data_IF_251416958982
#
_entry.id   IF_251416958982
#
_cell.length_a   1.000
_cell.length_b   1.000
_cell.length_c   1.000
_cell.angle_alpha   90.00
_cell.angle_beta   90.00
_cell.angle_gamma   90.00
#
_symmetry.space_group_name_H-M   'P 1'
#
loop_
_entity.id
_entity.type
_entity.pdbx_description
1 polymer ?
#
# COMPACT_ATOMS: atom_id res chain seq x y z
N UNK A 1 19.40 -19.29 0.41
CA UNK A 1 19.41 -18.33 1.65
C UNK A 1 18.15 -16.90 1.71
N UNK A 2 17.39 -16.77 1.80
CA UNK A 2 16.14 -15.47 2.14
C UNK A 2 17.08 -14.53 2.39
N UNK A 3 17.39 -13.21 1.11
CA UNK A 3 17.93 -12.35 1.63
C UNK A 3 17.08 -11.00 1.11
N UNK A 4 17.25 -9.98 1.68
CA UNK A 4 16.63 -8.48 1.15
C UNK A 4 17.92 -7.79 0.54
N UNK A 5 18.07 -7.57 -0.16
CA UNK A 5 19.05 -6.99 -1.07
C UNK A 5 18.48 -5.33 -1.82
N UNK A 6 17.75 -4.87 -1.94
CA UNK A 6 17.30 -3.64 -2.48
C UNK A 6 17.72 -2.53 -1.35
N UNK A 7 18.66 -1.45 -1.61
CA UNK A 7 18.97 -0.42 -0.44
C UNK A 7 18.11 -0.01 -0.31
N UNK A 8 16.85 0.65 -1.19
CA UNK A 8 15.64 1.26 -0.68
C UNK A 8 15.41 1.20 0.53
N UNK A 9 14.95 -0.44 0.60
CA UNK A 9 14.15 -1.31 2.09
C UNK A 9 14.94 -1.47 2.80
N UNK A 10 16.20 -1.75 2.48
CA UNK A 10 17.16 -1.94 3.69
C UNK A 10 17.06 -0.19 4.62
N UNK A 11 17.69 0.67 3.96
CA UNK A 11 17.33 1.91 4.73
C UNK A 11 16.17 2.16 5.02
N UNK A 12 14.78 1.93 5.04
CA UNK A 12 13.44 2.22 5.25
C UNK A 12 13.16 1.35 6.55
N UNK A 13 13.52 0.03 6.04
CA UNK A 13 13.36 -0.91 7.33
C UNK A 13 14.05 -0.67 8.69
N UNK A 14 15.23 -0.24 8.39
CA UNK A 14 16.63 0.33 9.56
C UNK A 14 16.01 1.43 10.37
N UNK A 15 15.09 2.55 9.37
CA UNK A 15 14.68 3.51 10.16
C UNK A 15 13.49 3.19 10.48
N UNK A 16 12.37 2.63 9.93
CA UNK A 16 11.47 1.78 10.97
C UNK A 16 11.86 1.34 11.96
N UNK A 17 12.66 0.13 12.32
CA UNK A 17 13.05 -0.08 13.70
C UNK A 17 14.34 0.33 14.48
N UNK A 18 14.23 1.26 13.90
CA UNK A 18 15.08 2.27 14.72
C UNK A 18 14.16 3.33 15.65
N UNK A 19 13.26 3.45 14.70
CA UNK A 19 11.84 4.74 15.08
C UNK A 19 10.84 3.32 16.73
N UNK A 20 11.48 1.88 16.31
CA UNK A 20 10.97 1.42 17.32
C UNK A 20 12.02 0.51 18.41
N UNK A 21 12.73 1.55 18.67
CA UNK A 21 14.31 1.13 19.71
C UNK A 21 15.30 0.25 18.92
N UNK A 22 15.42 -0.49 18.00
CA UNK A 22 16.27 -1.24 17.74
C UNK A 22 17.01 -0.75 16.84
N UNK A 23 18.83 -0.53 17.23
CA UNK A 23 19.65 0.31 16.51
C UNK A 23 20.53 -0.44 15.75
N UNK A 24 20.69 0.46 14.55
CA UNK A 24 21.26 -0.74 13.43
C UNK A 24 20.78 -2.12 12.91
N UNK A 25 19.49 -1.65 12.86
CA UNK A 25 18.87 -3.08 12.50
C UNK A 25 19.33 -3.82 11.24
N UNK A 26 19.67 -4.60 10.63
CA UNK A 26 20.19 -5.21 9.27
C UNK A 26 19.25 -6.24 9.24
N UNK A 27 18.11 -6.53 8.35
CA UNK A 27 16.98 -7.89 8.34
C UNK A 27 17.63 -9.21 7.46
N UNK A 28 18.55 -8.73 7.17
CA UNK A 28 19.73 -10.06 6.83
C UNK A 28 20.21 -10.94 8.24
N UNK A 29 20.86 -10.05 9.19
CA UNK A 29 21.06 -10.93 10.32
C UNK A 29 19.89 -10.95 11.74
N UNK A 30 19.21 -9.68 11.95
CA UNK A 30 18.57 -9.45 13.17
C UNK A 30 17.06 -9.86 12.74
N UNK A 31 16.15 -9.83 11.28
CA UNK A 31 15.33 -10.35 11.13
C UNK A 31 14.91 -12.05 11.78
N UNK A 32 14.02 -11.96 12.41
CA UNK A 32 12.97 -13.64 12.70
C UNK A 32 12.66 -14.12 11.68
N UNK A 33 12.67 -15.43 11.33
CA UNK A 33 12.07 -16.05 10.16
C UNK A 33 10.73 -15.29 9.72
N UNK A 34 9.69 -15.51 10.94
CA UNK A 34 8.70 -14.43 9.81
C UNK A 34 8.62 -12.85 9.73
N UNK A 35 9.22 -12.63 9.94
CA UNK A 35 9.39 -10.92 9.24
C UNK A 35 10.20 -10.92 8.12
N UNK A 36 11.17 -12.00 7.68
CA UNK A 36 12.23 -12.44 6.29
C UNK A 36 11.24 -13.56 5.63
N UNK A 37 9.96 -13.54 6.06
CA UNK A 37 8.96 -14.44 5.29
C UNK A 37 7.74 -13.50 4.57
N UNK A 38 7.99 -12.19 4.82
CA UNK A 38 7.39 -10.61 5.07
C UNK A 38 8.58 -10.48 3.89
N UNK A 39 9.22 -9.92 4.26
CA UNK A 39 10.72 -8.59 3.48
C UNK A 39 10.65 -9.34 2.38
N UNK A 40 10.97 -10.23 2.08
CA UNK A 40 11.61 -11.06 0.58
C UNK A 40 10.33 -10.53 -0.52
N UNK A 41 9.25 -10.20 -0.15
CA UNK A 41 8.02 -10.22 -0.79
C UNK A 41 8.20 -8.65 -0.77
N UNK A 42 8.03 -7.87 0.50
CA UNK A 42 7.87 -6.62 0.71
C UNK A 42 9.02 -5.70 -0.27
N UNK A 43 10.33 -5.95 -0.06
CA UNK A 43 11.05 -5.20 -1.00
C UNK A 43 10.79 -4.64 -2.69
N UNK A 44 9.99 -5.53 -3.43
CA UNK A 44 9.15 -4.65 -4.33
C UNK A 44 7.45 -4.56 -4.17
N UNK A 45 6.85 -5.68 -3.43
CA UNK A 45 6.05 -4.89 -2.76
C UNK A 45 5.41 -3.78 -2.00
N UNK A 46 5.58 -2.71 -2.26
CA UNK A 46 5.94 -1.51 -1.58
C UNK A 46 5.29 -0.37 -2.56
N UNK A 47 5.12 0.73 -1.66
CA UNK A 47 4.99 2.24 -2.34
C UNK A 47 6.56 2.74 -2.63
N UNK A 48 6.83 3.30 -3.38
CA UNK A 48 7.86 3.94 -3.94
C UNK A 48 8.23 4.74 -4.79
N UNK A 49 9.19 5.65 -5.01
CA UNK A 49 9.40 6.81 -6.02
C UNK A 49 10.51 6.56 -6.40
N UNK A 50 11.18 6.65 -8.03
CA UNK A 50 11.93 6.67 -8.55
C UNK A 50 13.14 7.62 -8.51
N UNK A 51 14.65 7.43 -7.91
CA UNK A 51 15.38 8.83 -8.13
C UNK A 51 16.11 8.20 -9.21
N UNK A 52 17.67 9.22 -9.26
CA UNK A 52 18.83 9.11 -10.70
C UNK A 52 19.09 7.52 -10.23
N UNK A 53 19.13 7.43 -11.52
CA UNK A 53 19.46 5.94 -12.18
C UNK A 53 18.91 4.54 -11.56
N UNK A 54 17.45 4.83 -11.76
CA UNK A 54 16.34 3.95 -11.38
C UNK A 54 16.51 3.32 -10.13
N UNK A 55 17.32 4.25 -9.03
CA UNK A 55 17.34 3.64 -7.65
C UNK A 55 16.24 3.64 -7.08
N UNK A 56 15.21 3.08 -6.10
CA UNK A 56 13.88 3.13 -5.79
C UNK A 56 13.94 3.61 -4.18
N UNK A 57 13.72 4.41 -3.88
CA UNK A 57 13.46 5.21 -2.49
C UNK A 57 12.06 4.68 -2.15
N UNK A 58 11.85 4.92 -0.85
CA UNK A 58 10.73 3.99 0.15
C UNK A 58 10.09 5.34 1.15
N UNK A 59 8.80 6.11 1.08
CA UNK A 59 8.24 7.16 1.75
C UNK A 59 8.00 6.97 3.52
N UNK A 60 9.21 5.93 3.56
CA UNK A 60 8.83 5.68 5.30
C UNK A 60 9.33 6.55 6.03
N UNK A 61 9.71 7.72 6.20
CA UNK A 61 10.61 8.61 6.93
C UNK A 61 9.80 8.55 8.01
N UNK A 62 8.20 8.87 8.01
CA UNK A 62 7.23 9.70 9.13
C UNK A 62 6.60 8.18 9.29
N UNK A 63 6.45 6.80 8.35
CA UNK A 63 5.89 5.51 9.14
C UNK A 63 5.40 4.78 7.68
N UNK A 64 4.29 4.42 8.10
CA UNK A 64 3.80 3.74 6.63
C UNK A 64 2.23 3.60 6.75
N UNK A 65 1.51 4.49 7.36
CA UNK A 65 0.50 5.41 6.77
C UNK A 65 0.26 6.14 5.93
N UNK A 66 -0.82 6.18 5.11
CA UNK A 66 -1.06 6.17 3.58
C UNK A 66 -1.04 8.01 4.31
N UNK A 67 -1.20 8.80 5.55
CA UNK A 67 -0.82 9.89 5.67
C UNK A 67 0.25 10.09 6.12
N UNK A 68 1.11 9.40 6.45
CA UNK A 68 2.72 9.48 6.91
C UNK A 68 3.27 9.62 5.85
N UNK A 69 3.01 9.04 4.62
CA UNK A 69 4.13 8.57 3.57
C UNK A 69 3.43 10.32 2.91
N UNK A 70 1.98 10.36 2.50
CA UNK A 70 1.85 11.47 2.19
C UNK A 70 2.49 13.10 2.43
N UNK A 71 2.47 13.08 4.01
CA UNK A 71 3.12 14.05 4.88
C UNK A 71 4.72 13.91 4.06
N UNK A 72 5.40 12.82 4.25
CA UNK A 72 6.59 12.78 3.58
C UNK A 72 6.71 13.43 2.37
N UNK A 73 6.36 12.75 0.93
CA UNK A 73 5.76 13.60 -0.28
C UNK A 73 5.38 15.15 -0.20
N UNK A 74 4.44 15.76 0.54
CA UNK A 74 4.96 16.76 0.62
C UNK A 74 5.81 17.64 1.25
N UNK A 75 6.33 17.35 1.84
CA UNK A 75 7.53 17.93 2.84
C UNK A 75 8.78 17.86 1.58
N UNK A 76 8.90 16.63 1.18
CA UNK A 76 9.92 16.62 0.04
C UNK A 76 10.14 17.59 -1.02
N UNK A 77 11.25 18.60 -1.08
CA UNK A 77 11.52 19.51 -2.18
C UNK A 77 13.28 18.56 -2.81
N UNK A 78 12.24 18.97 -4.30
CA UNK A 78 13.62 18.82 -5.17
C UNK A 78 14.06 20.07 -5.19
N UNK A 79 15.88 20.26 -5.77
CA UNK A 79 16.65 21.18 -5.62
C UNK A 79 16.36 21.97 -6.31
N UNK A 80 15.47 22.38 -7.20
CA UNK A 80 14.94 23.73 -8.26
C UNK A 80 14.21 24.13 -6.74
N UNK A 81 13.55 23.45 -5.86
CA UNK A 81 12.51 23.99 -4.84
C UNK A 81 10.88 23.65 -5.03
N UNK A 82 10.40 22.95 -6.37
CA UNK A 82 9.12 22.25 -6.56
C UNK A 82 9.33 21.39 -5.52
N UNK A 83 7.73 20.92 -4.95
CA UNK A 83 7.53 19.94 -4.03
C UNK A 83 7.15 18.43 -5.19
N UNK A 84 7.24 17.35 -4.22
CA UNK A 84 6.70 16.12 -4.74
C UNK A 84 5.53 15.96 -5.53
N UNK A 85 5.48 15.47 -6.82
CA UNK A 85 4.37 15.43 -7.33
C UNK A 85 5.00 14.27 -8.47
N UNK A 86 3.96 13.38 -9.11
CA UNK A 86 4.14 12.52 -10.34
C UNK A 86 4.19 12.71 -11.34
N UNK A 87 2.68 14.23 -11.49
CA UNK A 87 2.69 14.80 -12.89
C UNK A 87 1.47 15.71 -12.40
N UNK A 88 1.40 17.06 -13.50
CA UNK A 88 -0.02 17.45 -13.31
C UNK A 88 -0.89 17.04 -14.07
N UNK A 89 -2.33 17.53 -12.77
CA UNK A 89 -3.39 16.88 -14.00
C UNK A 89 -3.55 17.64 -15.07
N UNK A 90 -3.98 16.77 -16.27
CA UNK A 90 -3.98 17.37 -17.52
C UNK A 90 -5.62 18.23 -17.66
N UNK A 91 -6.11 18.23 -16.80
CA UNK A 91 -8.00 19.10 -17.09
C UNK A 91 -7.64 20.13 -16.14
N UNK A 92 -7.07 19.76 -15.04
CA UNK A 92 -7.35 20.61 -13.19
C UNK A 92 -6.04 21.63 -13.31
N UNK A 93 -4.74 21.04 -13.74
CA UNK A 93 -3.57 21.19 -13.50
C UNK A 93 -2.95 20.80 -11.90
N UNK A 94 -3.96 20.07 -10.85
CA UNK A 94 -3.51 20.45 -9.70
C UNK A 94 -2.05 19.00 -10.00
N UNK A 95 -0.89 19.26 -9.17
CA UNK A 95 -0.17 18.31 -8.96
C UNK A 95 -0.06 17.21 -7.86
N UNK A 96 -0.31 16.17 -8.41
CA UNK A 96 -0.25 14.43 -8.14
C UNK A 96 0.15 13.66 -7.68
N UNK A 97 0.28 12.98 -6.44
CA UNK A 97 1.14 11.72 -6.56
C UNK A 97 0.41 10.71 -7.38
N UNK A 98 0.99 9.24 -7.34
CA UNK A 98 0.53 8.77 -8.15
C UNK A 98 0.95 7.02 -7.32
N UNK A 99 0.49 6.29 -6.26
CA UNK A 99 0.61 5.27 -5.71
C UNK A 99 1.03 4.28 -6.78
N UNK A 100 2.34 3.25 -6.24
CA UNK A 100 2.84 2.22 -7.37
C UNK A 100 1.90 0.57 -6.38
N UNK A 101 1.99 0.23 -5.61
CA UNK A 101 1.62 -1.25 -5.23
C UNK A 101 2.22 -1.00 -3.49
N UNK A 102 1.35 -0.42 -2.74
CA UNK A 102 1.94 -0.23 -1.66
C UNK A 102 1.06 -1.73 -0.67
N UNK A 103 1.45 -2.20 -0.86
CA UNK A 103 0.83 -4.03 -0.31
C UNK A 103 0.96 -4.09 1.49
N UNK A 104 2.26 -3.79 1.57
CA UNK A 104 3.58 -3.99 2.37
C UNK A 104 2.84 -2.70 3.22
N UNK A 105 2.65 -1.48 3.50
CA UNK A 105 2.01 -0.80 3.73
C UNK A 105 0.74 -1.14 4.33
N UNK A 106 -0.41 -1.60 3.52
CA UNK A 106 -1.91 -1.49 4.19
C UNK A 106 -1.35 -2.98 5.02
N UNK A 107 -1.18 -4.01 4.58
CA UNK A 107 -0.90 -5.66 4.68
C UNK A 107 -0.43 -4.86 6.84
N UNK A 108 0.83 -4.84 6.63
CA UNK A 108 1.36 -3.74 7.82
C UNK A 108 0.85 -3.42 9.28
N UNK A 109 -1.03 -2.92 8.63
CA UNK A 109 -1.75 -2.44 9.57
C UNK A 109 -2.97 -3.14 9.61
N UNK A 110 -3.26 -4.21 9.42
CA UNK A 110 -3.86 -5.23 9.31
C UNK A 110 -3.74 -6.44 10.17
N UNK A 111 -4.97 -7.26 10.43
CA UNK A 111 -5.10 -8.13 11.99
C UNK A 111 -4.07 -9.38 11.65
N UNK A 112 -3.79 -9.85 10.40
CA UNK A 112 -2.79 -10.64 10.24
C UNK A 112 -1.27 -10.64 10.22
N UNK A 113 -0.82 -9.25 9.93
CA UNK A 113 0.54 -8.94 10.45
C UNK A 113 0.65 -8.88 11.67
N UNK A 114 -0.16 -8.07 12.08
CA UNK A 114 -0.62 -7.85 13.72
C UNK A 114 -0.43 -9.37 14.90
N UNK A 115 -1.07 -10.13 14.04
CA UNK A 115 -1.10 -11.64 14.73
C UNK A 115 0.44 -12.47 14.16
N UNK A 116 1.59 -11.85 13.58
CA UNK A 116 2.92 -12.35 13.02
C UNK A 116 2.70 -13.87 11.91
N UNK A 117 1.59 -13.56 10.82
CA UNK A 117 0.94 -14.13 10.12
C UNK A 117 2.04 -13.36 8.66
N UNK A 118 3.03 -13.77 8.12
CA UNK A 118 3.86 -13.18 6.72
C UNK A 118 3.57 -13.43 5.75
N UNK A 119 3.39 -13.13 4.73
CA UNK A 119 2.71 -12.80 3.26
C UNK A 119 3.11 -14.37 2.74
N UNK A 120 4.70 -15.25 3.06
CA UNK A 120 4.36 -16.18 2.82
C UNK A 120 3.56 -17.23 3.44
N UNK A 121 3.07 -17.23 4.19
CA UNK A 121 1.99 -18.15 5.01
C UNK A 121 0.72 -18.36 4.49
N UNK A 122 0.42 -17.09 3.47
CA UNK A 122 -0.89 -17.28 2.61
C UNK A 122 -0.83 -17.15 1.02
N UNK A 123 0.63 -16.59 0.90
CA UNK A 123 1.05 -16.72 -0.69
C UNK A 123 2.02 -17.80 -1.13
N UNK A 124 2.49 -18.44 -0.37
CA UNK A 124 3.01 -20.10 -0.50
C UNK A 124 3.22 -20.72 0.64
N UNK A 125 1.99 -21.09 0.90
CA UNK A 125 1.27 -21.89 2.13
C UNK A 125 2.37 -23.59 1.97
N UNK A 126 2.58 -24.06 3.66
CA UNK A 126 3.44 -25.69 3.19
C UNK A 126 2.71 -26.17 2.68
N UNK A 127 3.62 -27.57 1.77
CA UNK A 127 3.22 -28.47 1.30
C UNK A 127 4.13 -29.52 1.84
N UNK A 128 4.02 -30.67 1.72
CA UNK A 128 4.81 -32.42 1.82
C UNK A 128 5.12 -32.50 0.67
N UNK A 129 6.41 -32.58 0.65
CA UNK A 129 7.44 -33.34 -0.55
C UNK A 129 7.62 -34.86 0.22
N UNK A 130 7.04 -35.57 0.16
CA UNK A 130 7.70 -37.37 1.40
C UNK A 130 7.24 -36.59 2.46
N UNK A 131 8.15 -37.02 3.36
CA UNK A 131 8.44 -36.64 4.62
C UNK A 131 9.15 -34.96 5.32
N UNK A 132 8.99 -34.12 3.82
CA UNK A 132 9.53 -33.00 4.28
C UNK A 132 8.09 -32.16 4.04
N UNK A 133 8.63 -30.74 4.91
CA UNK A 133 7.55 -29.56 5.14
C UNK A 133 8.55 -28.76 3.80
N UNK A 134 7.74 -28.44 3.13
CA UNK A 134 8.11 -27.20 2.17
C UNK A 134 7.45 -25.87 1.76
N UNK A 135 7.79 -25.20 1.87
CA UNK A 135 7.38 -23.85 1.21
C UNK A 135 6.62 -24.09 -0.09
N UNK A 136 5.48 -24.03 -1.02
CA UNK A 136 4.88 -24.03 -2.18
C UNK A 136 5.29 -22.54 -2.71
N UNK A 137 6.19 -22.94 -3.73
CA UNK A 137 6.78 -21.91 -4.25
C UNK A 137 6.08 -21.29 -5.64
N UNK A 138 5.39 -21.90 -5.75
CA UNK A 138 3.94 -21.72 -6.81
C UNK A 138 3.39 -20.35 -6.31
N UNK A 139 3.83 -19.00 -5.90
CA UNK A 139 3.40 -17.93 -5.49
C UNK A 139 1.72 -17.39 -6.74
N UNK A 140 0.74 -17.48 -5.75
CA UNK A 140 -0.72 -17.06 -6.48
C UNK A 140 -1.50 -16.60 -5.58
N UNK A 141 -2.72 -16.55 -6.28
CA UNK A 141 -3.75 -15.64 -5.00
C UNK A 141 -4.32 -16.68 -3.71
N UNK A 142 -4.00 -16.78 -2.63
CA UNK A 142 -4.19 -18.02 -1.48
C UNK A 142 -5.86 -18.08 -1.94
N UNK A 143 -6.23 -17.57 -2.56
CA UNK A 143 -8.22 -18.03 -2.92
C UNK A 143 -7.90 -19.11 -4.08
N UNK A 144 -6.85 -19.45 -4.22
CA UNK A 144 -6.86 -21.06 -5.64
C UNK A 144 -6.18 -21.86 -4.69
N UNK A 145 -6.33 -21.85 -3.07
CA UNK A 145 -5.25 -22.67 -2.22
C UNK A 145 -6.07 -22.70 -0.52
N UNK A 146 -7.32 -22.34 -0.67
CA UNK A 146 -7.93 -21.87 0.99
C UNK A 146 -7.65 -22.83 1.62
N UNK A 147 -7.74 -24.33 1.41
CA UNK A 147 -7.21 -24.89 2.31
C UNK A 147 -5.72 -25.09 3.25
N UNK A 148 -5.26 -24.31 2.28
CA UNK A 148 -3.64 -24.26 2.81
C UNK A 148 -3.11 -23.20 3.31
N UNK A 149 -3.87 -21.96 2.85
CA UNK A 149 -3.31 -20.55 3.17
C UNK A 149 -4.41 -20.56 4.27
N UNK A 150 -5.53 -20.55 4.21
CA UNK A 150 -6.35 -20.21 5.50
C UNK A 150 -6.97 -21.52 6.52
N UNK A 151 -6.97 -23.00 5.97
CA UNK A 151 -7.55 -23.52 7.70
C UNK A 151 -6.85 -24.34 7.68
N UNK A 152 -5.27 -23.61 8.24
CA UNK A 152 -3.89 -24.15 8.81
C UNK A 152 -4.19 -23.50 10.42
N UNK A 153 -4.86 -22.10 10.21
CA UNK A 153 -5.47 -21.23 11.16
C UNK A 153 -6.51 -21.20 11.55
N UNK A 154 -7.74 -21.31 10.67
CA UNK A 154 -9.44 -20.56 10.63
C UNK A 154 -10.03 -22.48 10.68
N UNK A 155 -10.91 -22.57 11.53
CA UNK A 155 -11.82 -23.80 11.53
C UNK A 155 -12.97 -23.63 11.40
N UNK A 156 -13.26 -23.10 9.81
CA UNK A 156 -14.27 -23.28 8.99
C UNK A 156 -13.95 -23.98 7.46
N UNK A 157 -15.35 -24.04 6.82
CA UNK A 157 -15.51 -24.63 5.51
C UNK A 157 -14.43 -23.61 4.24
N UNK A 158 -13.74 -24.37 2.82
CA UNK A 158 -13.65 -23.37 2.09
C UNK A 158 -14.19 -22.75 1.89
N UNK A 159 -15.43 -22.87 1.18
CA UNK A 159 -16.70 -21.78 1.10
C UNK A 159 -16.98 -20.83 2.16
N UNK A 160 -16.88 -20.91 3.06
CA UNK A 160 -16.91 -20.30 4.29
C UNK A 160 -15.90 -18.92 4.02
N UNK A 161 -14.42 -19.72 4.42
CA UNK A 161 -13.67 -18.45 3.69
C UNK A 161 -13.63 -17.58 2.65
N UNK A 162 -14.38 -18.25 1.15
CA UNK A 162 -14.14 -17.84 0.26
C UNK A 162 -15.40 -16.66 0.19
N UNK A 163 -16.11 -17.10 1.22
CA UNK A 163 -17.66 -16.02 0.88
C UNK A 163 -17.35 -15.02 2.00
N UNK A 164 -16.11 -15.13 2.83
CA UNK A 164 -15.75 -14.31 4.07
C UNK A 164 -14.82 -13.66 3.16
N UNK A 165 -14.05 -13.74 2.09
CA UNK A 165 -12.91 -13.27 1.81
C UNK A 165 -13.82 -11.72 0.45
N UNK A 166 -14.97 -12.95 -0.48
CA UNK A 166 -15.36 -12.13 -1.40
C UNK A 166 -16.68 -11.34 -0.59
N UNK A 167 -16.80 -11.19 0.57
CA UNK A 167 -17.61 -10.00 1.39
C UNK A 167 -17.06 -8.80 1.44
N UNK A 168 -15.70 -9.19 1.76
CA UNK A 168 -14.82 -7.89 2.15
C UNK A 168 -14.57 -7.35 0.98
N UNK A 169 -13.84 -8.03 0.00
CA UNK A 169 -13.34 -7.62 -1.55
C UNK A 169 -14.63 -6.87 -2.40
N UNK A 170 -15.93 -6.72 -2.21
CA UNK A 170 -17.00 -6.57 -2.50
C UNK A 170 -17.21 -5.21 -1.87
N UNK A 171 -17.21 -5.09 -0.57
CA UNK A 171 -17.54 -3.95 -0.05
C UNK A 171 -16.17 -3.00 -0.27
N UNK A 172 -15.56 -3.11 -0.03
CA UNK A 172 -14.07 -2.05 -0.68
C UNK A 172 -14.34 -1.83 -1.97
N UNK A 173 -14.60 -2.71 -3.28
CA UNK A 173 -15.49 -2.22 -4.45
C UNK A 173 -15.75 -1.08 -4.41
N UNK A 174 -16.84 -1.89 -3.73
CA UNK A 174 -18.13 -0.40 -3.74
C UNK A 174 -17.97 0.68 -3.32
N UNK A 175 -17.33 0.83 -2.14
CA UNK A 175 -16.62 1.89 -1.36
C UNK A 175 -15.08 2.45 -2.13
N UNK A 176 -14.81 1.87 -2.96
CA UNK A 176 -13.14 2.26 -4.19
C UNK A 176 -14.33 3.35 -5.25
N UNK A 177 -15.16 2.89 -5.51
CA UNK A 177 -16.20 3.23 -6.87
C UNK A 177 -16.67 4.82 -6.42
N UNK A 178 -16.88 5.03 -5.09
CA UNK A 178 -17.37 5.96 -4.70
C UNK A 178 -16.67 7.37 -4.35
N UNK A 179 -15.51 6.50 -4.41
CA UNK A 179 -14.37 7.32 -3.97
C UNK A 179 -13.95 7.77 -4.94
N UNK A 180 -13.57 6.96 -6.13
CA UNK A 180 -13.43 7.67 -7.55
C UNK A 180 -14.70 8.43 -8.33
N UNK A 181 -15.78 8.08 -8.00
CA UNK A 181 -16.92 9.15 -8.16
C UNK A 181 -16.66 10.46 -7.93
N UNK A 182 -16.50 10.47 -6.55
CA UNK A 182 -16.31 12.08 -5.76
C UNK A 182 -15.01 12.50 -6.00
N UNK A 183 -13.76 11.63 -6.76
CA UNK A 183 -12.82 12.25 -7.12
C UNK A 183 -13.02 13.09 -8.70
N UNK A 184 -13.55 11.88 -9.66
CA UNK A 184 -14.35 12.72 -10.65
C UNK A 184 -14.91 13.59 -10.73
N UNK A 185 -16.04 14.08 -9.51
CA UNK A 185 -17.08 14.87 -10.04
C UNK A 185 -16.18 16.16 -9.18
N UNK A 186 -15.20 16.29 -8.41
CA UNK A 186 -14.21 17.32 -8.10
C UNK A 186 -13.58 17.74 -9.07
N UNK A 187 -12.91 16.94 -10.02
CA UNK A 187 -12.09 17.29 -10.85
C UNK A 187 -12.91 18.01 -11.77
N UNK A 188 -14.28 17.67 -12.42
CA UNK A 188 -15.13 18.11 -13.40
C UNK A 188 -15.96 19.17 -12.88
N UNK A 189 -15.63 19.85 -11.63
CA UNK A 189 -16.14 20.93 -10.77
C UNK A 189 -14.91 22.10 -10.73
N UNK A 190 -13.49 21.63 -10.58
CA UNK A 190 -12.19 22.66 -11.15
C UNK A 190 -12.24 22.53 -12.38
N UNK A 191 -12.15 21.93 -13.17
CA UNK A 191 -12.48 22.27 -14.48
C UNK A 191 -13.86 23.19 -15.23
N UNK A 192 -14.62 23.17 -14.32
CA UNK A 192 -15.79 24.17 -14.73
C UNK A 192 -15.73 25.76 -14.03
N UNK A 193 -15.03 25.38 -12.92
CA UNK A 193 -14.45 26.50 -12.26
C UNK A 193 -13.53 27.32 -13.08
N UNK A 194 -12.73 26.84 -13.96
CA UNK A 194 -11.62 27.34 -14.63
C UNK A 194 -12.60 28.13 -16.07
N UNK A 195 -13.28 27.30 -16.56
CA UNK A 195 -14.17 27.72 -17.61
C UNK A 195 -14.92 28.85 -17.36
N UNK A 196 -15.05 29.18 -16.45
CA UNK A 196 -15.64 30.07 -15.41
C UNK A 196 -14.75 31.32 -15.30
N UNK A 197 -13.76 31.18 -15.48
CA UNK A 197 -12.12 32.15 -15.00
C UNK A 197 -11.61 32.60 -14.04
N UNK A 198 -12.40 31.22 -13.01
CA UNK A 198 -11.35 31.34 -11.71
C UNK A 198 -9.51 31.35 -11.61
N UNK A 199 -9.24 32.29 -10.92
CA UNK A 199 -7.79 31.95 -11.17
C UNK A 199 -6.70 30.80 -10.54
N UNK A 200 -5.38 30.50 -10.94
CA UNK A 200 -5.02 29.09 -9.81
C UNK A 200 -4.82 29.57 -8.64
N UNK A 201 -4.72 30.96 -8.60
CA UNK A 201 -4.36 31.76 -6.61
C UNK A 201 -5.78 31.38 -5.94
N UNK A 202 -6.72 31.61 -6.90
CA UNK A 202 -8.24 30.85 -6.00
C UNK A 202 -8.65 29.33 -5.96
N UNK A 203 -8.11 28.46 -6.62
CA UNK A 203 -8.08 26.95 -6.69
C UNK A 203 -6.77 26.24 -5.62
N UNK A 204 -6.31 26.81 -5.41
CA UNK A 204 -4.62 26.40 -4.27
C UNK A 204 -5.30 25.34 -3.46
N UNK A 205 -6.62 25.29 -2.63
CA UNK A 205 -7.23 24.30 -1.74
C UNK A 205 -7.69 23.77 -2.55
N UNK A 206 -8.46 24.12 -3.30
CA UNK A 206 -9.14 22.98 -4.09
C UNK A 206 -7.91 21.50 -4.86
N UNK A 207 -6.68 22.33 -5.20
CA UNK A 207 -5.95 21.60 -6.05
C UNK A 207 -5.09 20.56 -5.01
N UNK A 208 -5.51 20.70 -3.39
CA UNK A 208 -5.29 20.12 -2.39
C UNK A 208 -5.93 19.62 -2.03
N UNK A 209 -7.10 19.25 -2.01
CA UNK A 209 -7.93 18.65 -2.23
C UNK A 209 -8.01 17.36 -3.01
N UNK A 210 -7.82 17.92 -4.18
CA UNK A 210 -7.64 16.83 -5.31
C UNK A 210 -6.37 15.95 -5.21
N UNK A 211 -5.51 16.45 -4.62
CA UNK A 211 -3.99 15.69 -4.54
C UNK A 211 -4.61 14.86 -3.50
N UNK A 212 -5.03 14.99 -2.01
CA UNK A 212 -4.97 14.15 -1.35
C UNK A 212 -6.06 13.10 -1.37
N UNK A 213 -7.36 13.64 -2.01
CA UNK A 213 -8.68 12.45 -2.37
C UNK A 213 -8.11 11.60 -3.46
N UNK A 214 -7.76 12.03 -4.15
CA UNK A 214 -6.99 11.46 -5.63
C UNK A 214 -5.72 10.20 -4.93
N UNK A 215 -5.15 10.33 -4.23
CA UNK A 215 -3.90 9.99 -3.51
C UNK A 215 -4.30 8.80 -2.84
N UNK A 216 -5.72 9.26 -1.82
CA UNK A 216 -6.15 8.18 -1.18
C UNK A 216 -6.61 7.01 -2.26
N UNK A 217 -7.65 7.49 -2.87
CA UNK A 217 -8.30 6.51 -3.52
C UNK A 217 -7.15 5.90 -4.69
N UNK A 218 -6.18 5.85 -5.18
CA UNK A 218 -5.33 5.74 -5.76
C UNK A 218 -4.52 4.19 -4.88
N UNK A 219 -4.45 4.70 -3.60
CA UNK A 219 -3.27 4.05 -3.07
C UNK A 219 -4.17 2.53 -2.59
N UNK A 220 -5.01 2.64 -2.29
CA UNK A 220 -5.99 1.45 -2.21
C UNK A 220 -6.69 0.84 -3.56
N UNK A 221 -6.54 1.78 -4.77
CA UNK A 221 -6.80 0.94 -6.12
C UNK A 221 -5.34 0.19 -6.37
N UNK A 222 -4.11 0.81 -5.81
CA UNK A 222 -3.24 0.18 -6.08
C UNK A 222 -2.65 -1.12 -5.46
N UNK A 223 -3.03 -1.10 -4.28
CA UNK A 223 -2.73 -2.45 -3.20
C UNK A 223 -3.95 -3.14 -4.00
N UNK A 224 -2.98 -4.77 -4.58
CA UNK A 224 -4.02 -5.68 -5.02
C UNK A 224 -4.81 -6.90 -4.42
N UNK A 225 -4.80 -6.49 -3.12
CA UNK A 225 -5.93 -7.24 -2.27
C UNK A 225 -7.19 -7.23 -2.12
N UNK A 226 -7.39 -5.56 -3.05
CA UNK A 226 -8.81 -5.13 -2.57
C UNK A 226 -9.40 -5.21 -1.54
N UNK A 227 -8.53 -4.58 -0.62
CA UNK A 227 -8.62 -4.56 1.14
C UNK A 227 -8.40 -5.26 2.04
N UNK A 228 -8.39 -6.79 1.20
CA UNK A 228 -8.40 -7.83 2.16
C UNK A 228 -7.09 -7.58 3.10
N UNK A 229 -5.96 -7.35 3.29
CA UNK A 229 -5.35 -7.03 3.72
C UNK A 229 -5.13 -6.42 4.72
N UNK A 230 -5.98 -4.84 5.03
CA UNK A 230 -6.57 -4.17 6.28
C UNK A 230 -7.87 -4.02 5.48
N UNK A 231 -9.12 -4.31 5.96
CA UNK A 231 -10.04 -4.08 5.38
C UNK A 231 -10.74 -2.84 6.52
N UNK A 232 -10.64 -2.63 7.85
CA UNK A 232 -11.22 -1.40 8.45
C UNK A 232 -10.04 -0.34 8.07
N UNK A 233 -8.78 -0.24 7.47
CA UNK A 233 -7.96 0.90 6.95
C UNK A 233 -8.25 1.34 5.87
N UNK A 234 -8.31 0.49 4.90
CA UNK A 234 -9.00 0.78 3.56
C UNK A 234 -10.24 1.08 3.50
N UNK A 235 -11.25 1.10 4.33
CA UNK A 235 -12.11 1.82 4.56
C UNK A 235 -12.37 3.14 4.94
N UNK A 236 -11.32 3.56 5.88
CA UNK A 236 -11.02 4.31 6.47
C UNK A 236 -10.81 5.41 5.20
N UNK A 237 -9.45 4.47 4.36
CA UNK A 237 -8.93 5.81 3.62
C UNK A 237 -9.55 6.21 2.53
N UNK A 238 -10.76 5.09 2.01
CA UNK A 238 -11.78 5.71 1.23
C UNK A 238 -12.99 6.55 1.57
N UNK A 239 -12.50 6.30 2.73
CA UNK A 239 -14.06 7.25 3.22
C UNK A 239 -13.24 8.90 3.00
N UNK A 240 -12.12 9.35 3.83
CA UNK A 240 -11.20 10.24 3.75
C UNK A 240 -10.86 10.91 2.59
N UNK A 241 -11.14 9.58 1.16
CA UNK A 241 -10.94 10.61 -0.25
C UNK A 241 -12.09 11.10 -0.69
N UNK A 242 -13.57 10.91 0.31
CA UNK A 242 -14.58 11.16 -0.29
C UNK A 242 -15.03 12.19 0.41
N UNK A 243 -14.56 12.67 1.34
CA UNK A 243 -14.97 13.86 2.53
C UNK A 243 -14.07 15.22 2.11
#
# INVERSE_FOLDING_TARGET
DLRVTRPGFLEGIKHLKEKEGTKDYNPNTMASRQEMRTFVCAQCHVEYYCGPKAVLFYPWHNGLKVEEIEKYYDSYKFKDGHRFFDFKHKITGAEVIKAQHPEFELYSQGVHAKSGVACADCHMPYVREGATKVTDHYIRSPLLNVNRACLQCHHFTESEMLDRVSIIQDRNFKLQNSAESAVVDLINKIAKAKELGASEEQLVDVFEFQRKSQWRADFINAENSMGFHAPQEAARILAESID
#
